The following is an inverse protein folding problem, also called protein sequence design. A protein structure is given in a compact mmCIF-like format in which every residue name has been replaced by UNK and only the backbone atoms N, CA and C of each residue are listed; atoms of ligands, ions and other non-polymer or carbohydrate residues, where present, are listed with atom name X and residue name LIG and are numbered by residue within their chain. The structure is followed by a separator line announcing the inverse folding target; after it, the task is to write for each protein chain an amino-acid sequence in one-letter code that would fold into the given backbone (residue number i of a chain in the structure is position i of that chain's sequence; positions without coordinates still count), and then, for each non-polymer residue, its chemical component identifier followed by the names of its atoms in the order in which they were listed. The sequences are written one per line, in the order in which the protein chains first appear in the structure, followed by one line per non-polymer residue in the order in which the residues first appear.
data_IF_043399857503
#
_entry.id   IF_043399857503
#
_cell.length_a   1.000
_cell.length_b   1.000
_cell.length_c   1.000
_cell.angle_alpha   90.00
_cell.angle_beta   90.00
_cell.angle_gamma   90.00
#
_symmetry.space_group_name_H-M   'P 1'
#
loop_
_entity.id
_entity.type
_entity.pdbx_description
1 polymer ?
#
# COMPACT_ATOMS: atom_id res chain seq x y z
N UNK A 1 6.73 -23.24 7.83
CA UNK A 1 6.55 -22.08 8.39
C UNK A 1 6.40 -20.91 7.22
N UNK A 2 5.59 -19.71 7.89
CA UNK A 2 4.67 -19.03 7.00
C UNK A 2 4.02 -17.98 7.13
N UNK A 3 3.78 -17.01 6.88
CA UNK A 3 3.58 -15.36 6.81
C UNK A 3 3.41 -15.36 8.50
N UNK A 4 3.74 -13.80 9.17
CA UNK A 4 3.31 -13.63 10.09
C UNK A 4 1.92 -13.65 10.16
N UNK A 5 0.73 -13.37 9.40
CA UNK A 5 -0.55 -13.74 9.31
C UNK A 5 -0.78 -14.26 7.95
N UNK A 6 -1.16 -15.56 8.02
CA UNK A 6 -1.62 -16.32 6.82
C UNK A 6 -2.66 -15.50 5.89
N UNK A 7 -2.14 -15.35 4.52
CA UNK A 7 -3.30 -15.12 3.83
C UNK A 7 -4.32 -16.13 3.04
N UNK A 8 -5.50 -15.47 2.74
CA UNK A 8 -5.83 -14.35 2.60
C UNK A 8 -6.79 -13.50 3.77
N UNK A 9 -6.55 -12.60 3.98
CA UNK A 9 -7.72 -11.53 4.86
C UNK A 9 -8.23 -10.41 4.03
N UNK A 10 -9.36 -10.49 4.92
CA UNK A 10 -10.39 -9.11 4.50
C UNK A 10 -9.59 -8.02 5.11
N UNK A 11 -9.44 -7.11 4.27
CA UNK A 11 -8.91 -5.26 4.54
C UNK A 11 -9.99 -4.92 5.80
N UNK A 12 -9.67 -3.74 6.70
CA UNK A 12 -10.49 -3.14 6.97
C UNK A 12 -10.97 -1.88 6.12
N UNK A 13 -12.32 -1.84 5.96
CA UNK A 13 -13.33 -1.19 4.65
C UNK A 13 -13.77 0.23 5.90
N UNK A 14 -13.58 1.53 4.90
CA UNK A 14 -13.60 2.73 5.38
C UNK A 14 -15.31 2.76 5.20
N UNK A 15 -16.07 4.07 6.30
CA UNK A 15 -17.48 3.98 6.15
C UNK A 15 -17.18 5.86 5.45
N UNK A 16 -18.21 5.86 3.97
CA UNK A 16 -18.78 7.31 3.71
C UNK A 16 -18.84 8.23 4.82
N UNK A 17 -18.54 9.35 5.22
CA UNK A 17 -18.71 10.08 5.94
C UNK A 17 -18.95 11.95 4.66
N UNK A 18 -19.54 12.61 4.94
CA UNK A 18 -20.03 13.91 4.28
C UNK A 18 -19.21 15.10 4.71
N UNK A 19 -18.05 14.88 5.29
CA UNK A 19 -17.05 15.67 5.43
C UNK A 19 -16.23 15.21 6.52
N UNK A 20 -14.87 16.28 6.02
CA UNK A 20 -13.74 15.05 6.72
C UNK A 20 -13.78 15.27 8.43
N UNK A 21 -13.91 14.22 9.35
CA UNK A 21 -14.52 14.14 10.53
C UNK A 21 -13.47 14.99 11.40
N UNK A 22 -13.67 15.72 12.60
CA UNK A 22 -12.55 16.73 13.19
C UNK A 22 -12.72 16.10 14.59
N UNK A 23 -11.84 16.37 15.54
CA UNK A 23 -11.58 15.79 16.78
C UNK A 23 -10.25 15.32 17.61
N UNK A 24 -9.83 15.33 18.71
CA UNK A 24 -8.99 14.30 19.33
C UNK A 24 -8.69 12.79 18.88
N UNK A 25 -7.85 12.68 18.04
CA UNK A 25 -7.37 11.55 18.20
C UNK A 25 -6.95 10.85 16.69
N UNK A 26 -7.90 11.66 15.74
CA UNK A 26 -7.66 11.78 14.02
C UNK A 26 -6.56 12.17 13.33
N UNK A 27 -6.24 11.31 12.38
CA UNK A 27 -4.84 11.23 11.57
C UNK A 27 -5.54 10.97 10.24
N UNK A 28 -5.13 12.04 9.07
CA UNK A 28 -5.84 11.88 8.05
C UNK A 28 -4.16 11.90 6.92
N UNK A 29 -4.90 10.90 5.52
CA UNK A 29 -3.80 10.55 4.96
C UNK A 29 -4.57 10.48 3.70
N UNK A 30 -3.82 11.11 2.50
CA UNK A 30 -4.68 11.15 1.07
C UNK A 30 -5.13 9.86 0.81
N UNK A 31 -6.79 9.97 0.25
CA UNK A 31 -6.79 8.91 -0.39
C UNK A 31 -6.45 8.50 -1.98
N UNK A 32 -5.70 7.18 -1.93
CA UNK A 32 -5.07 7.16 -3.41
C UNK A 32 -5.83 6.04 -3.79
N UNK A 33 -5.82 6.73 -5.35
CA UNK A 33 -6.42 6.00 -6.77
C UNK A 33 -5.66 4.81 -7.35
N UNK A 34 -6.33 3.72 -6.89
CA UNK A 34 -5.37 2.27 -7.22
C UNK A 34 -6.38 1.50 -6.93
N UNK A 35 -5.25 0.39 -6.68
CA UNK A 35 -5.61 -0.87 -6.23
C UNK A 35 -4.65 -1.37 -4.77
N UNK A 36 -6.10 -1.77 -3.83
CA UNK A 36 -5.69 -2.15 -2.93
C UNK A 36 -4.99 -3.47 -2.74
N UNK A 37 -3.59 -3.49 -2.07
CA UNK A 37 -3.26 -4.64 -1.95
C UNK A 37 -2.59 -4.35 -0.75
N UNK A 38 -2.95 -5.96 0.30
CA UNK A 38 -1.59 -6.60 1.46
C UNK A 38 -0.56 -7.27 0.78
N UNK A 39 0.68 -6.60 1.15
CA UNK A 39 1.75 -7.20 1.00
C UNK A 39 2.29 -7.97 2.37
N UNK A 40 2.55 -9.44 1.73
CA UNK A 40 2.43 -10.26 3.44
C UNK A 40 4.24 -10.79 2.58
N UNK A 41 5.03 -10.58 3.87
CA UNK A 41 6.51 -10.97 3.21
C UNK A 41 7.03 -12.02 4.31
N UNK A 42 7.56 -12.81 4.13
CA UNK A 42 8.25 -13.68 5.23
C UNK A 42 9.65 -14.44 4.60
N UNK A 43 10.57 -13.37 4.75
CA UNK A 43 12.00 -13.60 4.10
C UNK A 43 12.15 -13.57 2.58
N UNK A 44 12.20 -14.49 1.87
CA UNK A 44 12.32 -14.09 0.49
C UNK A 44 10.43 -14.59 -0.40
N UNK A 45 9.88 -15.11 0.64
CA UNK A 45 8.16 -15.82 -0.03
C UNK A 45 7.86 -13.84 -0.08
N UNK A 46 7.13 -13.91 -0.77
CA UNK A 46 6.14 -12.60 -1.25
C UNK A 46 4.61 -13.16 -1.58
N UNK A 47 3.86 -12.55 -1.29
CA UNK A 47 2.55 -12.81 -1.30
C UNK A 47 1.72 -11.60 -1.49
N UNK A 48 1.26 -10.88 -2.59
CA UNK A 48 0.53 -9.89 -2.87
C UNK A 48 -0.88 -9.86 -3.02
N UNK A 49 -1.52 -9.86 -2.54
CA UNK A 49 -3.59 -10.07 -2.13
C UNK A 49 -4.00 -8.63 -2.53
N UNK A 50 -5.10 -8.58 -3.32
CA UNK A 50 -5.97 -7.67 -3.47
C UNK A 50 -7.50 -7.53 -2.22
N UNK A 51 -8.03 -6.34 -2.49
CA UNK A 51 -9.14 -6.10 -1.97
C UNK A 51 -9.67 -6.61 -2.00
N UNK A 52 -10.15 -7.97 -3.10
CA UNK A 52 -11.27 -9.07 -2.86
C UNK A 52 -10.50 -10.74 -2.96
N UNK A 53 -9.36 -10.33 -2.21
CA UNK A 53 -8.78 -11.76 -1.53
C UNK A 53 -8.04 -12.63 -2.85
N UNK A 54 -8.01 -11.70 -4.00
CA UNK A 54 -6.96 -12.30 -5.03
C UNK A 54 -5.46 -11.98 -5.10
N UNK A 55 -4.52 -13.32 -5.86
CA UNK A 55 -3.51 -12.64 -5.58
C UNK A 55 -2.81 -11.31 -6.86
N UNK A 56 -2.30 -10.67 -6.90
CA UNK A 56 -1.79 -10.06 -7.79
C UNK A 56 -0.36 -9.95 -8.02
N UNK A 57 0.35 -10.55 -7.60
CA UNK A 57 2.12 -10.85 -7.74
C UNK A 57 1.91 -10.84 -9.60
N UNK A 58 1.90 -11.63 -10.18
CA UNK A 58 1.63 -11.64 -11.43
C UNK A 58 1.45 -10.21 -12.43
N UNK A 59 0.57 -9.78 -11.95
CA UNK A 59 0.03 -8.57 -12.24
C UNK A 59 1.24 -7.48 -11.74
N UNK A 60 1.80 -7.39 -11.13
CA UNK A 60 2.67 -6.23 -11.02
C UNK A 60 4.51 -7.25 -10.60
N UNK A 61 5.09 -7.38 -11.42
CA UNK A 61 6.16 -8.59 -11.22
C UNK A 61 7.06 -6.97 -10.77
N UNK A 62 6.80 -5.96 -11.38
CA UNK A 62 8.18 -5.04 -10.94
C UNK A 62 8.34 -4.69 -9.42
N UNK A 63 7.26 -5.33 -8.76
CA UNK A 63 6.87 -4.76 -7.30
C UNK A 63 7.82 -5.46 -6.04
N UNK A 64 7.84 -7.25 -6.87
CA UNK A 64 8.75 -8.24 -6.18
C UNK A 64 10.19 -7.76 -5.19
N UNK A 65 10.83 -7.50 -6.22
CA UNK A 65 11.92 -7.50 -6.01
C UNK A 65 12.30 -6.40 -4.49
N UNK A 66 11.80 -4.70 -4.98
CA UNK A 66 11.61 -3.61 -3.71
C UNK A 66 10.47 -4.14 -2.63
N UNK A 67 9.77 -4.67 -2.58
CA UNK A 67 9.05 -5.55 -1.37
C UNK A 67 9.98 -6.16 -0.96
N UNK A 68 10.76 -6.97 -1.23
CA UNK A 68 11.84 -8.22 -1.01
C UNK A 68 12.49 -7.50 0.04
N UNK A 69 13.14 -6.12 -1.01
CA UNK A 69 14.42 -5.37 0.06
C UNK A 69 13.92 -4.75 1.17
N UNK A 70 12.63 -4.63 1.53
CA UNK A 70 11.81 -3.74 2.72
C UNK A 70 12.87 -4.17 3.57
N UNK A 71 13.84 -3.54 5.05
CA UNK A 71 13.72 -4.52 5.77
C UNK A 71 14.79 -4.99 6.12
N UNK A 72 15.47 -5.79 4.66
CA UNK A 72 16.49 -6.70 5.09
C UNK A 72 16.16 -7.55 4.73
N UNK A 73 16.98 -9.01 4.77
CA UNK A 73 16.79 -10.29 4.50
C UNK A 73 15.82 -10.86 5.00
N UNK A 74 15.53 -10.76 6.34
CA UNK A 74 15.26 -11.86 7.62
C UNK A 74 13.89 -10.66 7.40
N UNK A 75 13.47 -10.07 6.96
CA UNK A 75 12.17 -9.44 7.55
C UNK A 75 10.85 -10.21 7.16
N UNK A 76 10.13 -9.61 8.04
CA UNK A 76 8.95 -10.77 7.90
C UNK A 76 7.68 -10.02 8.70
N UNK A 77 6.70 -9.28 7.77
CA UNK A 77 5.70 -8.46 7.99
C UNK A 77 4.33 -8.60 7.02
N UNK A 78 3.38 -8.00 7.32
CA UNK A 78 2.39 -7.98 6.59
C UNK A 78 2.03 -6.36 6.73
N UNK A 79 1.75 -5.94 5.29
CA UNK A 79 1.37 -4.26 5.06
C UNK A 79 0.35 -4.26 4.44
N UNK A 80 0.11 -2.94 4.28
CA UNK A 80 -1.90 -2.52 3.63
C UNK A 80 -1.33 -1.43 3.10
N UNK A 81 -1.88 -1.49 1.93
CA UNK A 81 -1.33 -0.18 0.69
C UNK A 81 -1.97 0.01 -0.47
N UNK A 82 -1.94 1.10 -1.34
CA UNK A 82 -2.20 1.21 -2.57
C UNK A 82 -0.93 0.88 -3.68
N UNK A 83 -1.68 0.30 -4.54
CA UNK A 83 -0.85 -0.29 -5.82
C UNK A 83 -1.17 0.71 -7.03
N UNK A 84 -0.51 1.90 -7.35
CA UNK A 84 -0.37 3.24 -8.18
C UNK A 84 0.65 3.40 -9.12
N UNK A 85 -0.03 3.97 -10.20
CA UNK A 85 0.85 4.69 -11.29
C UNK A 85 0.86 5.87 -11.47
N UNK A 86 2.45 6.74 -10.83
CA UNK A 86 2.47 7.86 -11.09
C UNK A 86 2.38 8.28 -12.17
N UNK A 87 1.64 9.64 -12.65
CA UNK A 87 1.72 10.18 -14.46
C UNK A 87 3.30 11.42 -13.89
N UNK A 88 3.65 11.90 -14.91
CA UNK A 88 4.36 12.39 -15.04
C UNK A 88 4.32 14.00 -14.28
N UNK A 89 3.34 14.31 -14.43
CA UNK A 89 2.45 15.53 -13.98
C UNK A 89 2.19 15.77 -13.14
N UNK A 90 2.52 14.61 -11.60
CA UNK A 90 2.23 14.34 -10.59
C UNK A 90 0.76 13.65 -9.97
N UNK A 91 -0.27 13.65 -11.20
CA UNK A 91 -1.58 12.78 -10.84
C UNK A 91 -1.12 11.04 -11.01
N UNK A 92 -2.06 10.28 -10.76
CA UNK A 92 -2.05 8.81 -10.52
C UNK A 92 -2.70 8.63 -12.19
N UNK A 93 -1.99 7.38 -12.46
CA UNK A 93 -2.98 6.80 -14.18
C UNK A 93 -3.30 5.51 -13.56
N UNK A 94 -4.76 5.53 -12.91
CA UNK A 94 -6.00 4.45 -12.85
C UNK A 94 -5.87 3.84 -14.13
N UNK A 95 -5.93 4.46 -15.06
CA UNK A 95 -6.66 3.85 -16.85
C UNK A 95 -5.34 2.59 -16.72
N UNK A 96 -3.94 3.16 -16.61
CA UNK A 96 -3.00 2.45 -17.27
C UNK A 96 -2.93 1.41 -15.72
N UNK A 97 -3.33 1.51 -14.70
CA UNK A 97 -3.09 0.13 -13.65
C UNK A 97 -4.22 -0.45 -13.99
N UNK A 98 -5.60 -0.14 -14.61
CA UNK A 98 -7.05 -1.82 -15.22
C UNK A 98 -6.42 -1.97 -16.17
N UNK A 99 -5.33 -1.75 -16.83
CA UNK A 99 -5.20 -2.36 -17.99
C UNK A 99 -3.73 -3.52 -17.81
N UNK A 100 -3.48 -3.37 -16.38
CA UNK A 100 -2.27 -4.68 -15.81
C UNK A 100 -3.29 -5.94 -15.35
N UNK A 101 -4.16 -6.11 -15.35
CA UNK A 101 -4.77 -7.05 -14.87
C UNK A 101 -5.43 -7.80 -16.78
N UNK A 102 -4.24 -8.34 -17.18
CA UNK A 102 -3.87 -9.19 -18.76
C UNK A 102 -4.08 -10.21 -18.54
N UNK A 103 -4.22 -11.25 -19.17
CA UNK A 103 -4.15 -12.58 -19.18
C UNK A 103 -2.60 -13.37 -19.56
N UNK A 104 -2.44 -13.01 -20.11
CA UNK A 104 -1.17 -12.16 -21.41
C UNK A 104 0.14 -11.94 -20.25
N UNK A 105 0.89 -12.74 -19.67
CA UNK A 105 1.90 -12.35 -19.05
C UNK A 105 3.12 -11.19 -19.72
N UNK A 106 3.37 -11.54 -20.99
CA UNK A 106 4.47 -10.80 -21.72
C UNK A 106 3.53 -9.21 -21.63
N UNK A 107 2.42 -9.16 -22.21
CA UNK A 107 2.20 -7.94 -22.32
C UNK A 107 1.99 -7.02 -21.08
N UNK A 108 1.70 -7.76 -19.76
CA UNK A 108 1.99 -7.42 -18.47
C UNK A 108 3.30 -6.76 -18.08
N UNK A 109 4.50 -7.59 -18.43
CA UNK A 109 5.84 -7.14 -18.44
C UNK A 109 6.16 -6.20 -18.86
N UNK A 110 5.78 -6.12 -20.34
CA UNK A 110 5.94 -4.70 -21.43
C UNK A 110 4.86 -3.49 -20.78
N UNK A 111 3.91 -3.55 -19.90
CA UNK A 111 3.42 -2.45 -19.48
C UNK A 111 3.93 -1.95 -18.01
N UNK A 112 4.61 -3.27 -17.14
CA UNK A 112 5.56 -2.94 -16.07
C UNK A 112 6.61 -2.04 -16.50
N UNK A 113 7.24 -2.45 -17.65
CA UNK A 113 8.11 -1.24 -18.23
C UNK A 113 8.18 0.06 -18.79
N UNK A 114 6.89 -0.22 -19.32
CA UNK A 114 6.55 1.23 -20.01
C UNK A 114 6.19 2.01 -18.97
N UNK A 115 5.21 1.64 -17.79
CA UNK A 115 4.70 2.35 -17.09
C UNK A 115 5.10 1.52 -15.04
N UNK A 116 5.79 1.57 -14.47
CA UNK A 116 6.10 0.60 -13.26
C UNK A 116 5.22 1.39 -12.23
N UNK A 117 4.58 0.26 -11.52
CA UNK A 117 3.85 0.86 -10.69
C UNK A 117 4.45 1.01 -9.13
N UNK A 118 4.07 1.54 -8.39
CA UNK A 118 4.66 2.07 -6.83
C UNK A 118 3.60 1.64 -6.00
N UNK A 119 3.86 0.98 -4.30
CA UNK A 119 2.84 0.47 -3.59
C UNK A 119 3.36 1.63 -2.58
N UNK A 120 2.22 1.83 -2.48
CA UNK A 120 2.27 3.60 -0.93
C UNK A 120 1.51 2.93 0.14
N UNK A 121 1.96 2.14 1.25
CA UNK A 121 1.70 1.76 2.20
C UNK A 121 0.80 2.88 3.69
N UNK A 122 -0.08 2.16 3.95
CA UNK A 122 -0.54 3.07 4.89
C UNK A 122 -0.82 2.19 6.30
N UNK A 123 -0.98 1.24 6.34
CA UNK A 123 -0.88 0.22 7.75
C UNK A 123 0.00 -0.90 7.78
N UNK A 124 1.09 -1.13 8.82
CA UNK A 124 1.68 -2.43 8.92
C UNK A 124 0.37 -3.16 10.27
N UNK A 125 0.25 -4.43 9.36
CA UNK A 125 -0.67 -5.39 10.19
C UNK A 125 0.16 -6.34 11.55
N UNK A 126 1.71 -6.56 10.35
CA UNK A 126 2.33 -7.57 11.70
C UNK A 126 3.46 -7.21 10.95
N UNK A 127 4.51 -7.62 12.21
CA UNK A 127 5.82 -7.20 12.07
C UNK A 127 6.85 -8.43 12.84
N UNK A 128 7.58 -9.53 12.30
CA UNK A 128 8.46 -10.56 12.81
C UNK A 128 7.70 -11.14 13.10
N UNK A 129 7.09 -11.72 14.37
CA UNK A 129 5.85 -12.54 14.94
C UNK A 129 4.60 -12.07 15.36
N UNK A 130 4.85 -10.05 15.60
CA UNK A 130 3.64 -9.90 16.39
C UNK A 130 2.72 -9.23 15.57
N UNK A 131 1.31 -9.80 15.75
CA UNK A 131 0.11 -9.54 15.33
C UNK A 131 -0.11 -7.85 15.45
N UNK A 132 -0.03 -7.23 14.65
CA UNK A 132 -0.21 -5.73 15.34
C UNK A 132 -1.61 -5.33 14.87
N UNK A 133 -2.54 -6.23 14.58
CA UNK A 133 -4.20 -6.20 14.19
C UNK A 133 -5.31 -5.54 15.90
N UNK A 134 -4.72 -5.86 16.90
CA UNK A 134 -5.12 -5.50 18.05
C UNK A 134 -4.75 -3.98 18.55
N UNK A 135 -2.99 -3.46 18.30
CA UNK A 135 -2.79 -2.44 18.53
C UNK A 135 -3.81 -1.52 18.05
N UNK A 136 -3.26 -0.22 18.78
CA UNK A 136 -3.86 1.62 18.48
C UNK A 136 -3.17 1.80 16.92
N UNK A 137 -3.69 2.39 16.18
CA UNK A 137 -3.20 2.72 14.75
C UNK A 137 -1.80 3.87 14.77
N UNK A 138 -1.72 4.31 16.21
CA UNK A 138 -0.47 5.55 16.03
C UNK A 138 0.61 4.34 16.36
N UNK A 139 0.54 2.92 17.09
CA UNK A 139 1.61 2.07 17.43
C UNK A 139 1.65 1.54 15.89
N UNK A 140 0.76 0.85 14.92
CA UNK A 140 1.13 0.44 13.77
C UNK A 140 1.64 1.17 13.33
N UNK A 141 1.33 2.54 12.91
CA UNK A 141 1.73 3.38 12.10
C UNK A 141 3.29 4.01 12.38
N UNK A 142 3.43 3.85 13.43
CA UNK A 142 5.47 4.01 14.33
C UNK A 142 5.95 2.82 13.69
N UNK A 143 5.46 1.41 13.69
CA UNK A 143 5.76 0.54 13.19
C UNK A 143 6.05 0.26 11.66
N UNK A 144 5.27 0.77 11.01
CA UNK A 144 5.34 1.29 9.11
C UNK A 144 6.22 2.33 9.12
N UNK A 145 6.39 3.14 9.78
CA UNK A 145 7.56 3.91 9.82
C UNK A 145 8.96 3.74 10.09
N UNK A 146 8.91 2.72 11.19
CA UNK A 146 10.31 2.69 11.32
C UNK A 146 10.87 1.53 10.29
N UNK A 147 9.82 0.21 9.41
CA UNK A 147 10.21 -0.45 8.55
C UNK A 147 10.68 -0.07 7.32
N UNK A 148 9.77 1.38 6.83
CA UNK A 148 10.18 2.31 5.54
C UNK A 148 10.97 3.49 5.87
N UNK A 149 11.23 3.19 6.85
CA UNK A 149 12.88 4.48 6.94
C UNK A 149 14.04 4.88 5.89
N UNK A 150 14.14 3.49 5.44
CA UNK A 150 14.77 3.18 4.19
C UNK A 150 14.22 2.61 2.99
N UNK A 151 13.17 2.98 2.38
CA UNK A 151 12.38 1.85 1.47
C UNK A 151 13.38 2.02 0.09
N UNK A 152 12.75 1.06 -0.85
CA UNK A 152 13.43 1.40 -2.13
C UNK A 152 12.54 2.19 -2.70
N UNK A 153 12.30 3.06 -4.12
CA UNK A 153 11.99 4.32 -4.67
C UNK A 153 10.30 4.05 -4.99
N UNK A 154 9.97 2.70 -5.27
CA UNK A 154 8.82 2.70 -5.80
C UNK A 154 8.00 1.93 -4.55
N UNK A 155 8.68 1.90 -2.79
CA UNK A 155 7.75 1.81 -1.57
C UNK A 155 8.07 2.99 -0.83
N UNK A 156 6.85 3.74 -0.78
CA UNK A 156 6.45 4.37 -0.44
C UNK A 156 5.21 4.36 1.28
N UNK A 157 6.08 5.07 1.86
CA UNK A 157 5.03 5.71 3.31
C UNK A 157 4.24 6.62 2.41
N UNK A 158 3.03 6.35 3.14
CA UNK A 158 1.60 7.53 2.88
C UNK A 158 2.00 8.85 4.03
N UNK A 159 1.76 9.65 3.59
CA UNK A 159 2.14 11.17 4.48
C UNK A 159 0.87 10.74 5.15
N UNK A 160 0.85 11.83 6.70
CA UNK A 160 -0.01 11.50 7.31
C UNK A 160 -0.30 13.04 8.10
N UNK A 161 -1.42 13.47 8.69
CA UNK A 161 -1.31 15.04 9.39
C UNK A 161 -2.13 14.45 10.33
N UNK A 162 -2.27 15.88 11.43
CA UNK A 162 -3.34 15.28 12.38
C UNK A 162 -4.10 16.85 12.38
N UNK A 163 -3.44 18.01 11.50
CA UNK A 163 -3.88 19.33 11.02
C UNK A 163 -5.07 18.78 9.86
N UNK A 164 -6.65 19.00 10.56
CA UNK A 164 -7.21 19.02 9.18
C UNK A 164 -7.60 20.22 8.62
N UNK A 165 -6.79 21.25 8.51
CA UNK A 165 -6.91 22.73 7.40
C UNK A 165 -5.89 21.38 6.26
N UNK A 166 -4.85 20.84 6.11
CA UNK A 166 -3.88 20.31 5.29
C UNK A 166 -4.81 19.45 5.04
N UNK A 167 -5.36 18.76 5.66
CA UNK A 167 -6.14 17.06 5.50
C UNK A 167 -7.42 17.92 4.19
N UNK A 168 -8.08 19.08 4.62
CA UNK A 168 -9.12 19.53 3.66
C UNK A 168 -7.79 20.24 2.46
N UNK A 169 -7.06 20.49 2.44
CA UNK A 169 -6.03 20.79 1.41
C UNK A 169 -5.85 19.34 0.32
N UNK A 170 -5.46 18.57 0.91
CA UNK A 170 -5.20 17.56 0.28
C UNK A 170 -6.44 16.71 -0.04
N UNK A 171 -7.77 16.85 0.46
CA UNK A 171 -8.86 16.07 -0.30
C UNK A 171 -8.89 17.23 -1.29
N UNK A 172 -9.13 18.57 -1.45
CA UNK A 172 -9.44 19.70 -2.69
C UNK A 172 -8.43 19.10 -4.08
N UNK A 173 -6.81 19.09 -3.81
CA UNK A 173 -6.18 18.75 -4.28
C UNK A 173 -6.45 17.39 -5.14
N UNK A 174 -6.30 16.62 -4.66
CA UNK A 174 -6.50 14.46 -4.85
C UNK A 174 -7.67 14.38 -5.01
N UNK A 175 -8.95 15.18 -4.42
CA UNK A 175 -10.34 14.48 -4.74
C UNK A 175 -10.38 15.58 -6.20
N UNK A 176 -11.20 15.29 -6.99
CA UNK A 176 -11.18 16.16 -8.38
C UNK A 176 -10.20 16.02 -9.72
N UNK A 177 -9.47 15.56 -9.78
CA UNK A 177 -8.17 15.09 -10.66
C UNK A 177 -8.28 13.62 -11.17
#
# INVERSE_FOLDING_TARGET
MGYPIEPPIPPMLAKPTPAIPTGEGWIYEPKWDGFRALVYRDRADLHIQSRDLKPLNRYFPELEEPLRAVGGPDARFVLDGEVVIARPDGGLDFDSLLLRIHPAASRVRMLAEASPASFVAFDCLAEADDDLRPRSFAERRKRLAGLLADPPASVRLTPSTTDPALAQHWFDVFEGA
#
